data_IF_567484529120
#
_entry.id   IF_567484529120
#
_cell.length_a   1.000
_cell.length_b   1.000
_cell.length_c   1.000
_cell.angle_alpha   90.00
_cell.angle_beta   90.00
_cell.angle_gamma   90.00
#
_symmetry.space_group_name_H-M   'P 1'
#
loop_
_entity.id
_entity.type
_entity.pdbx_description
1 polymer ?
#
# COMPACT_ATOMS: atom_id res chain seq x y z
N UNK A 1 8.29 9.88 -1.98
CA UNK A 1 7.64 8.97 -0.47
C UNK A 1 8.39 7.72 -0.96
N UNK A 2 8.58 6.91 -0.41
CA UNK A 2 9.07 5.40 -0.42
C UNK A 2 8.40 4.71 0.85
N UNK A 3 7.71 3.47 0.42
CA UNK A 3 7.21 2.80 1.50
C UNK A 3 7.43 1.22 1.20
N UNK A 4 7.56 0.51 2.43
CA UNK A 4 7.87 -0.93 2.26
C UNK A 4 6.94 -1.19 3.22
N UNK A 5 6.01 -1.92 2.94
CA UNK A 5 4.63 -3.07 3.16
C UNK A 5 4.52 -4.35 2.68
N UNK A 6 4.03 -4.78 4.14
CA UNK A 6 3.87 -6.59 3.93
C UNK A 6 2.17 -6.63 3.53
N UNK A 7 1.78 -7.33 2.61
CA UNK A 7 0.14 -7.30 1.64
C UNK A 7 0.60 -9.11 1.72
N UNK A 8 -1.13 -9.25 2.31
CA UNK A 8 -1.40 -10.40 2.44
C UNK A 8 -1.72 -11.02 0.46
N UNK A 9 -2.37 -10.04 0.00
CA UNK A 9 -2.52 -10.28 -1.50
C UNK A 9 -1.93 -9.41 -2.50
N UNK A 10 -1.63 -10.14 -3.62
CA UNK A 10 -1.12 -9.45 -4.51
C UNK A 10 -1.90 -8.17 -5.05
N UNK A 11 -2.82 -8.54 -5.07
CA UNK A 11 -3.97 -7.45 -5.30
C UNK A 11 -4.18 -6.22 -4.74
N UNK A 12 -3.99 -5.90 -3.70
CA UNK A 12 -3.19 -5.28 -2.44
C UNK A 12 -2.75 -4.03 -3.12
N UNK A 13 -1.66 -4.37 -4.31
CA UNK A 13 -0.53 -3.86 -4.91
C UNK A 13 -1.40 -3.02 -6.23
N UNK A 14 -2.08 -3.34 -6.90
CA UNK A 14 -2.84 -2.76 -7.73
C UNK A 14 -4.01 -1.34 -7.16
N UNK A 15 -4.17 -2.01 -5.84
CA UNK A 15 -5.30 -1.18 -5.07
C UNK A 15 -4.47 0.08 -4.37
N UNK A 16 -3.30 0.09 -4.16
CA UNK A 16 -2.25 0.98 -3.70
C UNK A 16 -2.00 1.57 -4.75
N UNK A 17 -1.92 0.91 -5.81
CA UNK A 17 -1.35 2.03 -7.05
C UNK A 17 -2.37 3.14 -7.26
N UNK A 18 -3.39 2.67 -7.56
CA UNK A 18 -4.82 2.77 -7.85
C UNK A 18 -5.17 4.89 -6.73
N UNK A 19 -4.98 3.81 -5.47
CA UNK A 19 -4.69 4.68 -4.30
C UNK A 19 -4.08 6.12 -4.58
N UNK A 20 -3.04 5.75 -5.47
CA UNK A 20 -1.32 6.61 -5.30
C UNK A 20 -2.42 7.80 -6.74
N UNK A 21 -3.02 7.40 -7.36
CA UNK A 21 -3.55 7.75 -9.33
C UNK A 21 -4.45 9.01 -8.34
N UNK A 22 -5.27 7.89 -7.74
CA UNK A 22 -6.41 9.29 -7.19
C UNK A 22 -6.18 10.49 -6.19
N UNK A 23 -5.43 10.25 -5.83
CA UNK A 23 -4.47 11.52 -4.52
C UNK A 23 -3.84 12.63 -6.16
N UNK A 24 -3.72 12.45 -7.06
CA UNK A 24 -2.85 12.85 -7.84
C UNK A 24 -1.35 12.57 -7.58
N UNK A 25 -0.91 11.36 -6.98
CA UNK A 25 0.50 11.30 -7.31
C UNK A 25 0.74 9.76 -8.31
N UNK A 26 2.19 9.85 -8.44
CA UNK A 26 3.00 8.89 -9.35
C UNK A 26 3.22 8.36 -9.10
N UNK A 27 3.02 6.80 -9.30
CA UNK A 27 3.74 5.77 -8.76
C UNK A 27 5.29 5.58 -9.57
N UNK A 28 6.06 5.53 -9.33
CA UNK A 28 7.46 5.73 -9.88
C UNK A 28 7.77 4.24 -10.13
N UNK A 29 7.93 3.28 -8.68
CA UNK A 29 8.43 2.27 -8.43
C UNK A 29 7.46 1.25 -7.87
N UNK A 30 7.36 0.10 -8.25
CA UNK A 30 6.89 -1.07 -7.68
C UNK A 30 7.93 -2.32 -7.63
N UNK A 31 8.14 -2.61 -6.10
CA UNK A 31 9.12 -4.14 -6.51
C UNK A 31 8.33 -5.11 -5.02
N UNK A 32 8.03 -5.98 -6.08
CA UNK A 32 7.03 -7.25 -4.91
C UNK A 32 7.66 -8.53 -5.23
N UNK A 33 7.68 -9.18 -4.38
CA UNK A 33 8.18 -10.60 -3.81
C UNK A 33 7.06 -10.83 -3.48
N UNK A 34 6.80 -11.85 -3.90
CA UNK A 34 5.30 -12.62 -3.20
C UNK A 34 5.97 -14.39 -2.98
N UNK A 35 5.55 -14.69 -1.74
CA UNK A 35 5.89 -15.56 -1.00
C UNK A 35 4.51 -16.74 -1.15
N UNK A 36 4.35 -18.17 -0.08
CA UNK A 36 3.04 -18.46 -0.38
C UNK A 36 1.86 -17.88 0.20
N UNK A 37 2.23 -16.85 1.59
CA UNK A 37 1.53 -16.78 2.36
C UNK A 37 1.72 -15.66 2.50
N UNK A 38 2.51 -14.79 1.87
CA UNK A 38 2.55 -13.26 2.65
C UNK A 38 3.73 -12.14 0.68
N UNK A 39 3.11 -11.18 0.77
CA UNK A 39 3.73 -10.34 -0.45
C UNK A 39 4.56 -9.32 0.15
N UNK A 40 5.68 -9.27 -0.01
CA UNK A 40 6.44 -7.91 0.69
C UNK A 40 6.64 -6.84 -0.74
N UNK A 41 6.27 -5.68 -0.62
CA UNK A 41 6.41 -4.92 -1.41
C UNK A 41 6.87 -3.18 -1.58
N UNK A 42 7.79 -3.21 -1.71
CA UNK A 42 8.41 -1.86 -1.99
C UNK A 42 7.72 -0.71 -2.89
N UNK A 43 7.17 0.33 -2.30
CA UNK A 43 6.67 1.26 -3.42
C UNK A 43 7.32 2.70 -3.57
N UNK A 44 7.48 3.02 -4.37
CA UNK A 44 7.73 4.22 -4.63
C UNK A 44 6.92 5.29 -5.31
N UNK A 45 6.44 6.38 -4.60
CA UNK A 45 5.77 7.78 -5.08
C UNK A 45 5.96 9.24 -4.88
N UNK A 46 5.81 9.82 -6.42
CA UNK A 46 5.93 11.23 -5.98
C UNK A 46 4.54 11.82 -6.46
N UNK A 47 4.97 13.49 -5.72
CA UNK A 47 3.89 14.11 -5.53
C UNK A 47 3.68 15.23 -5.08
N UNK A 48 2.95 16.18 -4.63
CA UNK A 48 2.98 17.57 -4.18
C UNK A 48 2.91 16.78 -2.65
N UNK A 49 3.48 17.29 -1.85
CA UNK A 49 3.95 16.96 0.16
C UNK A 49 2.38 16.86 0.33
N UNK A 50 1.90 17.35 0.68
CA UNK A 50 0.33 16.97 0.75
C UNK A 50 -0.78 15.98 0.49
N UNK A 51 -0.70 15.65 -1.16
CA UNK A 51 -1.18 14.73 -1.57
C UNK A 51 -0.10 13.37 -0.78
N UNK A 52 1.34 13.50 -1.14
CA UNK A 52 1.87 11.97 -0.46
C UNK A 52 1.15 11.97 1.01
N UNK A 53 1.37 12.81 1.40
CA UNK A 53 0.50 12.72 3.39
C UNK A 53 -0.42 12.03 3.43
N UNK A 54 -1.34 12.55 2.44
CA UNK A 54 -2.92 11.93 2.64
C UNK A 54 -3.01 10.71 1.63
N UNK A 55 -2.03 10.20 0.64
CA UNK A 55 -2.14 8.79 0.40
C UNK A 55 -1.67 7.72 1.17
N UNK A 56 -0.04 8.53 2.26
CA UNK A 56 0.61 7.46 3.19
C UNK A 56 -0.79 7.52 4.59
N UNK A 57 -1.22 8.06 4.97
CA UNK A 57 -2.42 7.84 5.75
C UNK A 57 -3.49 7.13 4.87
N UNK A 58 -3.96 6.83 3.87
CA UNK A 58 -4.95 6.01 3.44
C UNK A 58 -4.15 4.34 3.36
N UNK A 59 -3.03 4.20 2.92
CA UNK A 59 -2.70 3.65 2.95
C UNK A 59 -2.00 2.66 4.53
N UNK A 60 -2.28 3.40 5.33
CA UNK A 60 -2.04 3.19 6.93
C UNK A 60 -3.59 2.09 7.57
N UNK A 61 -4.40 3.10 6.55
CA UNK A 61 -5.74 2.77 7.11
C UNK A 61 -5.75 1.04 6.34
N UNK A 62 -5.29 1.16 4.88
CA UNK A 62 -5.32 -0.12 4.62
C UNK A 62 -5.10 -1.23 4.84
N UNK A 63 -3.70 -0.87 5.41
CA UNK A 63 -2.72 -2.02 6.05
C UNK A 63 -3.89 -2.43 7.39
N UNK A 64 -4.29 -1.29 8.33
CA UNK A 64 -4.67 -2.22 9.62
C UNK A 64 -5.81 -2.53 9.47
N UNK A 65 -7.36 -2.47 7.90
CA UNK A 65 -8.17 -3.26 7.88
C UNK A 65 -7.55 -4.28 7.36
N UNK A 66 -6.52 -4.68 6.39
CA UNK A 66 -5.92 -6.24 6.47
C UNK A 66 -5.76 -6.77 7.43
N UNK A 67 -5.14 -6.57 8.56
CA UNK A 67 -4.82 -7.09 9.85
C UNK A 67 -5.74 -6.78 10.59
N UNK A 68 -6.67 -6.52 10.41
CA UNK A 68 -7.86 -6.53 11.59
C UNK A 68 -8.51 -7.63 11.22
N UNK A 69 -8.61 -8.30 9.79
CA UNK A 69 -9.31 -9.31 9.10
C UNK A 69 -8.82 -11.02 9.83
N UNK A 70 -7.69 -10.67 10.66
CA UNK A 70 -7.31 -11.71 10.31
C UNK A 70 -6.56 -12.03 11.66
N UNK A 71 -7.55 -11.26 12.84
CA UNK A 71 -7.45 -11.83 14.29
C UNK A 71 -8.93 -12.66 13.99
N UNK A 72 -9.30 -13.54 14.41
CA UNK A 72 -10.70 -14.12 15.12
C UNK A 72 -11.35 -12.92 16.45
N UNK A 73 -12.52 -12.43 16.29
CA UNK A 73 -13.03 -12.00 16.96
C UNK A 73 -12.82 -12.53 18.35
N UNK A 74 -12.32 -12.02 19.25
CA UNK A 74 -11.73 -12.82 20.78
C UNK A 74 -13.27 -12.97 21.31
#
# INVERSE_FOLDING_TARGET
MTCDLELRDFRSIARIVNLAHRFNCRCTRVDATATDDTTTAMFAFDGPALALSRLRAQIDRLMLYEERLTRPPS
#
